data_IF_710562554109
#
_entry.id   IF_710562554109
#
_cell.length_a   1.000
_cell.length_b   1.000
_cell.length_c   1.000
_cell.angle_alpha   90.00
_cell.angle_beta   90.00
_cell.angle_gamma   90.00
#
_symmetry.space_group_name_H-M   'P 1'
#
loop_
_entity.id
_entity.type
_entity.pdbx_description
1 polymer ?
#
# COMPACT_ATOMS: atom_id res chain seq x y z
N UNK A 1 -22.49 -13.12 7.12
CA UNK A 1 -21.18 -13.88 7.52
C UNK A 1 -20.97 -13.11 8.47
N UNK A 2 -21.38 -13.75 9.73
CA UNK A 2 -21.07 -13.77 10.95
C UNK A 2 -19.11 -13.48 11.36
N UNK A 3 -19.07 -12.75 11.40
CA UNK A 3 -16.96 -12.89 11.58
C UNK A 3 -17.34 -13.42 12.98
N UNK A 4 -17.23 -14.82 13.29
CA UNK A 4 -16.78 -15.36 14.29
C UNK A 4 -15.74 -15.76 14.80
N UNK A 5 -14.71 -15.68 13.79
CA UNK A 5 -13.50 -15.56 14.23
C UNK A 5 -13.48 -14.73 15.36
N UNK A 6 -12.23 -14.99 16.34
CA UNK A 6 -11.53 -13.78 17.04
C UNK A 6 -11.22 -12.79 16.21
N UNK A 7 -11.83 -11.61 17.22
CA UNK A 7 -11.20 -10.43 16.54
C UNK A 7 -9.41 -10.39 16.10
N UNK A 8 -8.46 -11.00 16.74
CA UNK A 8 -7.17 -11.22 16.67
C UNK A 8 -7.14 -11.61 15.83
N UNK A 9 -7.49 -12.90 14.98
CA UNK A 9 -7.65 -13.57 13.74
C UNK A 9 -7.66 -12.89 12.56
N UNK A 10 -9.10 -12.00 12.49
CA UNK A 10 -9.80 -11.05 11.63
C UNK A 10 -8.03 -9.92 10.77
N UNK A 11 -6.89 -9.30 11.98
CA UNK A 11 -6.54 -8.25 12.60
C UNK A 11 -5.53 -9.17 11.85
N UNK A 12 -4.98 -10.63 12.11
CA UNK A 12 -3.93 -11.03 11.57
C UNK A 12 -3.71 -11.28 10.30
N UNK A 13 -5.02 -12.23 9.72
CA UNK A 13 -5.34 -12.49 8.16
C UNK A 13 -5.76 -10.99 7.28
N UNK A 14 -5.90 -9.84 8.22
CA UNK A 14 -5.69 -8.31 7.36
C UNK A 14 -4.45 -8.36 7.40
N UNK A 15 -3.48 -8.09 8.23
CA UNK A 15 -1.64 -8.18 8.02
C UNK A 15 -1.41 -8.84 7.14
N UNK A 16 -1.58 -10.10 7.08
CA UNK A 16 -0.88 -11.48 5.99
C UNK A 16 -1.35 -10.80 5.00
N UNK A 17 -2.33 -10.80 4.49
CA UNK A 17 -3.27 -10.46 3.30
C UNK A 17 -2.80 -9.16 3.05
N UNK A 18 -2.47 -7.72 3.64
CA UNK A 18 -1.55 -6.95 3.04
C UNK A 18 -0.41 -6.94 2.64
N UNK A 19 0.49 -7.81 3.32
CA UNK A 19 1.87 -8.47 3.03
C UNK A 19 1.74 -9.01 1.54
N UNK A 20 0.58 -10.09 1.24
CA UNK A 20 0.57 -10.87 0.05
C UNK A 20 0.12 -9.63 -1.04
N UNK A 21 -0.75 -8.75 -0.78
CA UNK A 21 -1.01 -8.07 -1.72
C UNK A 21 0.03 -7.53 -1.78
N UNK A 22 0.66 -6.57 -1.29
CA UNK A 22 2.15 -5.70 -1.22
C UNK A 22 3.20 -6.97 -2.63
N UNK A 23 3.01 -7.98 -2.33
CA UNK A 23 3.45 -8.96 -3.27
C UNK A 23 2.98 -8.71 -4.51
N UNK A 24 1.72 -9.18 -4.39
CA UNK A 24 0.89 -8.68 -5.57
C UNK A 24 0.98 -7.43 -6.10
N UNK A 25 0.66 -6.38 -5.91
CA UNK A 25 1.38 -4.86 -6.38
C UNK A 25 2.45 -4.97 -6.84
N UNK A 26 3.37 -5.61 -7.03
CA UNK A 26 4.91 -5.61 -7.14
C UNK A 26 5.02 -6.59 -8.42
N UNK A 27 4.78 -7.28 -8.39
CA UNK A 27 4.43 -8.52 -9.68
C UNK A 27 3.81 -7.44 -11.00
N UNK A 28 2.29 -6.60 -10.44
CA UNK A 28 1.93 -6.29 -11.28
C UNK A 28 2.56 -4.75 -11.54
N UNK A 29 2.85 -3.68 -10.80
CA UNK A 29 4.30 -2.88 -11.54
C UNK A 29 5.35 -3.23 -12.36
N UNK A 30 5.65 -4.53 -11.91
CA UNK A 30 6.74 -4.76 -13.02
C UNK A 30 6.37 -5.27 -14.18
N UNK A 31 5.03 -6.02 -14.42
CA UNK A 31 4.31 -6.49 -15.81
C UNK A 31 3.92 -5.00 -16.35
N UNK A 32 3.24 -3.95 -15.77
CA UNK A 32 2.94 -2.71 -16.32
C UNK A 32 4.13 -1.56 -16.75
N UNK A 33 5.21 -2.00 -16.11
CA UNK A 33 6.45 -1.35 -16.89
C UNK A 33 6.87 -1.95 -18.14
N UNK A 34 6.58 -2.65 -18.39
CA UNK A 34 7.01 -3.61 -19.79
C UNK A 34 5.98 -2.87 -20.93
N UNK A 35 4.80 -2.03 -20.20
CA UNK A 35 3.69 -1.59 -20.71
C UNK A 35 3.89 -0.07 -21.26
N UNK A 36 4.94 0.20 -20.46
CA UNK A 36 6.02 1.87 -20.18
C UNK A 36 4.81 2.69 -18.77
N UNK A 37 3.83 1.59 -17.99
CA UNK A 37 3.33 2.53 -17.31
C UNK A 37 4.08 2.44 -16.01
N UNK A 38 4.86 3.29 -15.18
CA UNK A 38 5.62 3.00 -13.83
C UNK A 38 5.12 4.61 -13.19
N UNK A 39 5.31 4.01 -11.60
CA UNK A 39 4.83 5.22 -10.56
C UNK A 39 6.30 6.01 -10.66
N UNK A 40 7.49 5.46 -11.24
CA UNK A 40 8.66 6.28 -10.27
C UNK A 40 8.82 6.21 -8.90
N UNK A 41 8.87 5.66 -8.39
CA UNK A 41 8.83 5.15 -7.28
C UNK A 41 9.79 4.08 -6.91
N UNK A 42 10.47 3.75 -6.24
CA UNK A 42 11.83 2.87 -6.30
C UNK A 42 11.82 2.51 -4.52
N UNK A 43 11.98 1.39 -3.99
CA UNK A 43 11.96 1.10 -2.58
C UNK A 43 13.16 2.01 -1.72
N UNK A 44 14.21 2.02 -2.23
CA UNK A 44 15.51 2.99 -1.92
C UNK A 44 15.02 4.02 -1.70
N UNK A 45 13.98 5.07 -2.78
CA UNK A 45 13.61 5.94 -2.03
C UNK A 45 12.53 5.99 -1.05
N UNK A 46 11.42 5.23 -1.06
CA UNK A 46 10.56 5.09 0.47
C UNK A 46 11.56 4.93 1.54
N UNK A 47 12.62 4.16 1.46
CA UNK A 47 13.43 3.71 2.70
C UNK A 47 14.12 5.13 3.11
N UNK A 48 15.13 5.70 2.01
CA UNK A 48 15.83 7.47 2.40
C UNK A 48 14.30 7.88 2.81
N UNK A 49 13.37 8.63 2.53
CA UNK A 49 12.05 9.17 3.13
C UNK A 49 11.52 8.62 4.37
N UNK A 50 11.70 7.22 5.01
CA UNK A 50 11.44 6.96 6.01
C UNK A 50 12.58 6.99 6.83
N UNK A 51 14.07 6.72 6.59
CA UNK A 51 14.99 7.29 7.36
C UNK A 51 14.87 9.00 7.77
N UNK A 52 14.28 9.72 6.78
CA UNK A 52 14.25 11.02 6.51
C UNK A 52 13.30 11.40 8.14
N UNK A 53 12.44 10.77 7.93
CA UNK A 53 11.36 10.66 9.16
C UNK A 53 12.04 10.25 10.76
N UNK A 54 13.04 9.89 10.99
CA UNK A 54 13.54 9.70 11.85
C UNK A 54 14.75 10.97 12.41
N UNK A 55 14.84 11.98 11.29
CA UNK A 55 15.87 13.22 11.18
C UNK A 55 14.61 14.02 11.49
N UNK A 56 13.61 13.90 11.47
CA UNK A 56 12.25 15.22 11.73
C UNK A 56 11.83 16.14 9.77
N UNK A 57 12.57 14.90 9.02
CA UNK A 57 12.24 15.60 7.44
C UNK A 57 11.39 14.80 6.90
N UNK A 58 10.16 15.53 6.67
CA UNK A 58 8.71 14.78 6.31
C UNK A 58 8.73 14.97 4.99
N UNK A 59 9.45 15.93 4.37
CA UNK A 59 9.08 16.42 3.13
C UNK A 59 10.49 16.04 2.12
N UNK A 60 11.12 16.38 1.27
CA UNK A 60 12.03 16.57 -0.04
C UNK A 60 11.46 17.83 -0.88
N UNK A 61 12.75 18.66 -1.45
CA UNK A 61 12.23 19.05 -2.36
C UNK A 61 12.42 18.24 -3.87
N UNK A 62 13.30 17.20 -3.63
CA UNK A 62 13.42 16.17 -4.55
C UNK A 62 14.30 15.13 -3.87
N UNK A 63 13.54 13.89 -3.96
CA UNK A 63 14.21 13.33 -3.01
C UNK A 63 15.16 12.08 -3.43
N UNK A 64 14.94 12.17 -5.37
CA UNK A 64 16.27 11.52 -6.14
C UNK A 64 17.64 12.24 -6.14
N UNK A 65 17.31 14.01 -6.03
CA UNK A 65 18.94 14.86 -5.62
C UNK A 65 19.20 14.46 -4.42
N UNK A 66 18.49 14.08 -3.21
CA UNK A 66 18.82 13.95 -1.80
C UNK A 66 19.76 12.98 -1.85
N UNK A 67 21.15 12.97 -0.98
CA UNK A 67 22.17 12.12 -0.77
C UNK A 67 21.29 10.89 -0.13
N UNK A 68 22.10 9.54 -0.95
CA UNK A 68 21.82 8.46 -0.34
C UNK A 68 21.76 8.10 1.15
N UNK A 69 21.22 7.07 2.08
CA UNK A 69 21.19 6.35 3.07
C UNK A 69 22.10 5.19 3.16
N UNK A 70 23.23 4.94 4.16
CA UNK A 70 22.77 3.74 4.36
C UNK A 70 21.71 2.93 4.79
N UNK A 71 21.60 1.56 4.39
CA UNK A 71 20.05 0.48 4.46
C UNK A 71 19.27 0.91 3.73
N UNK A 72 19.05 2.27 3.12
CA UNK A 72 17.85 2.94 2.80
C UNK A 72 16.90 1.20 1.94
N UNK A 73 17.49 0.72 1.18
CA UNK A 73 16.64 -0.49 0.20
C UNK A 73 16.04 -1.07 1.15
N UNK A 74 17.07 -1.89 2.38
CA UNK A 74 16.90 -2.22 3.04
C UNK A 74 15.30 -2.48 3.92
N UNK A 75 15.64 -0.75 4.46
CA UNK A 75 14.55 -0.46 5.33
C UNK A 75 13.04 0.16 4.44
N UNK A 76 13.79 0.35 3.36
CA UNK A 76 12.55 0.58 2.12
C UNK A 76 11.62 -0.35 1.93
N UNK A 77 12.27 -2.06 1.85
CA UNK A 77 11.61 -3.37 1.42
C UNK A 77 10.65 -3.73 3.21
N UNK A 78 11.56 -3.45 4.08
CA UNK A 78 10.75 -3.54 5.89
C UNK A 78 9.94 -2.39 5.73
N UNK A 79 9.54 -1.32 5.27
CA UNK A 79 8.75 -0.34 5.22
C UNK A 79 7.37 -0.68 4.07
N UNK A 80 8.04 -1.35 2.97
CA UNK A 80 6.75 -1.48 1.64
C UNK A 80 6.08 -3.10 2.58
N UNK A 81 6.44 -3.51 2.81
CA UNK A 81 5.64 -4.68 3.32
C UNK A 81 4.98 -4.71 4.71
N UNK A 82 5.66 -4.40 5.83
CA UNK A 82 5.31 -4.62 7.26
C UNK A 82 4.50 -3.15 7.51
N UNK A 83 4.91 -1.74 6.77
CA UNK A 83 4.21 -0.80 7.23
C UNK A 83 2.61 -0.48 5.91
N UNK A 84 3.36 -0.34 4.72
CA UNK A 84 2.39 0.13 3.39
C UNK A 84 1.42 -1.41 3.24
N UNK A 85 2.34 -2.77 3.10
CA UNK A 85 1.45 -3.75 2.54
C UNK A 85 0.57 -4.51 4.34
N UNK A 86 1.26 -5.00 5.13
CA UNK A 86 0.46 -5.51 6.82
C UNK A 86 -0.05 -4.25 7.42
N UNK A 87 0.51 -3.02 7.93
CA UNK A 87 0.19 -1.99 8.44
C UNK A 87 -1.23 -1.38 8.17
N UNK A 88 -1.08 -0.80 6.50
CA UNK A 88 -2.45 -0.48 6.29
C UNK A 88 -3.50 -1.28 5.67
N UNK A 89 -3.18 -2.67 5.79
CA UNK A 89 -4.31 -3.41 5.84
C UNK A 89 -4.97 -3.56 7.08
N UNK A 90 -4.97 -3.66 8.39
CA UNK A 90 -5.17 -2.97 9.48
C UNK A 90 -6.27 -2.48 9.36
N UNK A 91 -5.98 -1.51 8.70
CA UNK A 91 -7.42 -0.25 9.02
C UNK A 91 -8.63 -1.05 8.57
N UNK A 92 -8.11 -1.65 7.58
CA UNK A 92 -9.72 -2.03 6.96
C UNK A 92 -10.73 -3.15 7.64
N UNK A 93 -10.36 -4.11 8.80
CA UNK A 93 -10.66 -4.30 9.71
C UNK A 93 -11.15 -3.41 10.86
N UNK A 94 -10.55 -2.49 11.31
CA UNK A 94 -10.84 -1.20 12.16
C UNK A 94 -12.12 -0.75 11.66
N UNK A 95 -12.10 -0.05 10.17
CA UNK A 95 -13.27 0.81 9.55
C UNK A 95 -14.26 -0.47 9.78
N UNK A 96 -14.47 -1.36 9.27
CA UNK A 96 -15.39 -2.74 9.88
C UNK A 96 -16.24 -2.57 11.27
N UNK A 97 -15.29 -2.60 11.74
CA UNK A 97 -15.73 -2.57 13.56
C UNK A 97 -15.71 -1.13 13.89
N UNK A 98 -15.71 -0.19 13.62
CA UNK A 98 -15.93 0.92 13.55
C UNK A 98 -17.50 1.43 13.72
N UNK A 99 -17.66 1.23 12.25
CA UNK A 99 -19.10 1.33 11.22
C UNK A 99 -20.01 0.28 11.48
N UNK A 100 -19.91 -1.07 12.75
CA UNK A 100 -20.57 -1.90 12.88
C UNK A 100 -21.17 -2.53 11.98
N UNK A 101 -20.61 -2.76 11.19
CA UNK A 101 -20.51 -3.73 9.48
C UNK A 101 -20.26 -4.97 9.80
N UNK A 102 -21.40 -6.04 10.08
CA UNK A 102 -21.33 -7.25 10.70
C UNK A 102 -21.19 -8.01 8.97
N UNK A 103 -22.10 -7.72 8.23
CA UNK A 103 -21.82 -8.59 7.03
C UNK A 103 -21.34 -7.40 5.84
N UNK A 104 -19.97 -7.61 5.72
CA UNK A 104 -19.53 -6.66 4.37
C UNK A 104 -19.76 -6.94 3.09
N UNK A 105 -20.26 -6.77 1.87
CA UNK A 105 -20.32 -7.32 0.76
C UNK A 105 -19.11 -7.87 0.78
N UNK A 106 -19.36 -8.90 -0.15
CA UNK A 106 -18.79 -10.28 -0.67
C UNK A 106 -16.62 -10.17 -0.28
N UNK A 107 -16.10 -10.24 0.33
CA UNK A 107 -14.77 -10.04 1.07
C UNK A 107 -14.07 -9.22 0.30
N UNK A 108 -13.75 -10.68 -0.84
CA UNK A 108 -12.65 -9.88 -2.32
C UNK A 108 -13.19 -8.42 -2.88
N UNK A 109 -14.85 -7.87 -2.82
CA UNK A 109 -14.69 -6.88 -3.69
C UNK A 109 -14.82 -5.56 -2.56
N UNK A 110 -14.83 -5.87 -1.09
CA UNK A 110 -15.02 -5.14 0.14
C UNK A 110 -13.23 -4.71 -0.38
N UNK A 111 -12.27 -5.78 0.06
CA UNK A 111 -11.29 -5.54 -0.04
C UNK A 111 -10.11 -4.78 -1.55
N UNK A 112 -11.39 -5.12 -2.89
CA UNK A 112 -10.73 -4.63 -4.14
C UNK A 112 -10.85 -2.66 -3.68
N UNK A 113 -12.52 -2.45 -3.08
CA UNK A 113 -12.63 -0.99 -2.78
C UNK A 113 -11.34 -0.81 -1.55
N UNK A 114 -10.94 -1.05 -0.85
CA UNK A 114 -10.36 -0.65 0.25
C UNK A 114 -8.92 -0.53 -0.52
N UNK A 115 -8.20 -1.30 -1.44
CA UNK A 115 -7.02 -1.45 -2.21
C UNK A 115 -7.17 0.09 -3.64
N UNK A 116 -8.34 0.31 -3.52
CA UNK A 116 -8.74 1.51 -4.34
C UNK A 116 -8.61 2.69 -3.50
N UNK A 117 -9.36 2.81 -1.94
CA UNK A 117 -9.05 3.64 -1.86
C UNK A 117 -7.30 3.79 -1.08
N UNK A 118 -6.87 3.12 -0.39
CA UNK A 118 -5.36 3.24 -0.38
C UNK A 118 -4.27 3.45 -1.60
N UNK A 119 -4.83 3.83 -2.81
CA UNK A 119 -4.05 4.18 -3.78
C UNK A 119 -3.91 5.71 -3.15
N UNK A 120 -4.79 6.28 -2.60
CA UNK A 120 -4.77 7.47 -2.28
C UNK A 120 -3.36 7.78 -1.84
N UNK A 121 -3.34 7.21 -0.74
CA UNK A 121 -1.96 7.09 0.20
C UNK A 121 -0.58 7.96 -0.72
N UNK A 122 -0.01 6.69 -1.57
CA UNK A 122 1.06 7.49 -2.63
C UNK A 122 0.49 8.66 -3.11
N UNK A 123 -0.46 9.15 -3.75
CA UNK A 123 -0.91 10.32 -4.35
C UNK A 123 -1.07 11.44 -3.50
N UNK A 124 -1.23 11.40 -2.26
CA UNK A 124 -1.65 12.59 -1.55
C UNK A 124 -0.48 12.56 -0.16
N UNK A 125 0.28 11.39 -0.03
CA UNK A 125 1.31 11.70 0.95
C UNK A 125 2.43 11.45 0.67
N UNK A 126 3.15 9.62 -0.08
CA UNK A 126 4.42 9.67 -0.56
C UNK A 126 4.65 10.80 -1.44
N UNK A 127 4.26 10.91 -2.81
CA UNK A 127 4.44 11.71 -3.89
C UNK A 127 4.87 13.03 -3.33
N UNK A 128 3.66 13.91 -3.33
CA UNK A 128 4.26 15.15 -2.21
C UNK A 128 5.89 15.08 -1.32
N UNK A 129 5.63 13.85 -0.45
CA UNK A 129 6.58 14.35 0.27
C UNK A 129 8.20 13.29 -0.47
N UNK A 130 7.82 13.46 -1.83
CA UNK A 130 9.14 12.70 -2.51
C UNK A 130 9.36 14.14 -2.75
N UNK A 131 9.13 15.32 -3.25
CA UNK A 131 8.91 16.38 -3.88
C UNK A 131 7.96 16.27 -5.46
N UNK A 132 7.67 15.45 -5.82
CA UNK A 132 6.72 15.14 -6.81
C UNK A 132 5.36 15.97 -7.32
N UNK A 133 5.16 16.43 -6.04
CA UNK A 133 3.62 17.23 -6.10
C UNK A 133 2.35 16.07 -5.76
N UNK A 134 1.50 16.12 -6.06
CA UNK A 134 0.26 15.80 -6.00
C UNK A 134 -0.18 15.06 -6.99
N UNK A 135 -0.44 13.33 -6.83
CA UNK A 135 -0.61 12.71 -7.95
C UNK A 135 1.34 12.30 -8.92
N UNK A 136 2.23 12.73 -8.35
CA UNK A 136 3.29 12.75 -9.07
C UNK A 136 3.61 13.39 -10.03
N UNK A 137 2.92 14.81 -10.39
CA UNK A 137 3.23 15.22 -11.53
C UNK A 137 4.14 16.23 -11.66
N UNK A 138 4.67 16.34 -11.12
CA UNK A 138 6.24 17.07 -10.72
C UNK A 138 7.67 15.61 -11.11
N UNK A 139 6.97 14.28 -10.75
CA UNK A 139 8.21 13.61 -10.62
C UNK A 139 8.75 12.73 -11.76
N UNK A 140 9.38 11.75 -11.94
CA UNK A 140 9.86 11.13 -13.58
C UNK A 140 9.03 10.31 -14.08
N UNK A 141 7.77 10.23 -13.64
CA UNK A 141 6.75 9.26 -14.07
C UNK A 141 5.94 10.17 -14.99
N UNK A 142 5.61 11.47 -13.85
CA UNK A 142 4.63 12.05 -14.86
C UNK A 142 3.02 11.99 -14.58
N UNK A 143 2.27 12.03 -15.46
CA UNK A 143 0.84 11.48 -15.67
C UNK A 143 1.06 9.76 -15.85
N UNK A 144 2.35 8.80 -15.97
CA UNK A 144 1.73 7.66 -15.10
C UNK A 144 1.78 7.76 -13.91
N UNK A 145 2.14 8.14 -13.11
CA UNK A 145 2.46 7.80 -11.38
C UNK A 145 0.52 7.97 -11.22
N UNK A 146 -0.69 8.40 -12.12
CA UNK A 146 -2.07 8.55 -11.77
C UNK A 146 -2.32 7.41 -11.97
N UNK A 147 -1.59 6.49 -12.98
CA UNK A 147 -2.53 5.52 -13.87
C UNK A 147 -1.73 3.82 -12.60
N UNK A 148 -0.50 4.10 -12.34
CA UNK A 148 0.16 2.97 -12.32
C UNK A 148 0.02 2.86 -10.47
N UNK A 149 -0.72 3.72 -9.48
CA UNK A 149 -0.73 3.83 -8.21
C UNK A 149 -2.07 2.81 -8.31
N UNK A 150 -3.49 3.20 -8.92
CA UNK A 150 -4.79 2.67 -9.01
C UNK A 150 -4.42 1.10 -8.77
N UNK A 151 -3.81 1.11 -10.22
CA UNK A 151 -3.89 -0.47 -10.99
C UNK A 151 -3.21 -1.35 -10.13
N UNK A 152 -2.11 -0.97 -9.36
CA UNK A 152 -1.01 -1.64 -8.23
C UNK A 152 -1.83 -2.16 -7.31
N UNK A 153 -2.75 -1.50 -6.87
CA UNK A 153 -3.90 -1.18 -5.79
C UNK A 153 -4.52 -2.55 -5.90
N UNK A 154 -5.11 -2.70 -7.02
CA UNK A 154 -6.37 -3.25 -7.32
C UNK A 154 -5.94 -4.99 -6.94
N UNK A 155 -4.55 -5.42 -7.22
CA UNK A 155 -4.02 -6.90 -6.52
C UNK A 155 -3.98 -6.53 -5.18
N UNK A 156 -3.66 -5.42 -4.75
CA UNK A 156 -3.64 -5.20 -3.24
C UNK A 156 -4.46 -5.85 -2.34
N UNK A 157 -5.87 -4.90 -2.63
CA UNK A 157 -7.02 -5.27 -2.17
C UNK A 157 -7.67 -6.62 -2.68
N UNK A 158 -6.97 -7.01 -3.48
CA UNK A 158 -7.58 -8.51 -3.90
C UNK A 158 -6.93 -9.21 -2.81
N UNK A 159 -5.87 -9.28 -2.11
CA UNK A 159 -4.88 -9.89 -1.24
C UNK A 159 -5.15 -9.85 -0.33
N UNK A 160 -5.75 -8.33 0.13
CA UNK A 160 -6.10 -8.67 1.48
C UNK A 160 -7.83 -9.40 1.68
N UNK A 161 -8.39 -9.33 0.89
CA UNK A 161 -9.84 -9.62 0.87
C UNK A 161 -9.87 -11.33 0.54
N UNK A 162 -8.64 -11.95 -0.08
CA UNK A 162 -8.90 -13.15 -0.62
C UNK A 162 -8.24 -13.65 0.67
N UNK A 163 -7.24 -13.15 2.09
CA UNK A 163 -6.51 -13.67 2.59
C UNK A 163 -8.05 -13.71 3.60
N UNK A 164 -8.74 -12.67 4.01
CA UNK A 164 -9.57 -12.38 5.23
C UNK A 164 -11.02 -12.97 4.89
N UNK A 165 -10.76 -13.76 3.33
CA UNK A 165 -12.14 -14.89 3.03
C UNK A 165 -11.74 -16.06 3.75
N UNK A 166 -10.19 -16.27 3.90
CA UNK A 166 -9.78 -17.93 4.31
C UNK A 166 -9.44 -17.74 5.82
N UNK A 167 -9.12 -16.59 6.35
CA UNK A 167 -9.40 -16.28 7.70
C UNK A 167 -10.73 -16.34 8.53
N UNK A 168 -11.44 -15.89 7.81
CA UNK A 168 -12.96 -16.13 8.64
C UNK A 168 -13.23 -17.86 8.78
N UNK A 169 -12.81 -18.36 7.73
CA UNK A 169 -13.55 -19.73 7.62
C UNK A 169 -14.58 -19.73 6.95
N UNK A 170 -15.04 -20.46 5.81
CA UNK A 170 -16.15 -21.01 5.12
C UNK A 170 -16.85 -21.69 5.80
N UNK A 171 -18.20 -20.47 6.71
CA UNK A 171 -19.36 -21.30 7.16
C UNK A 171 -20.27 -20.66 6.36
#
# INVERSE_FOLDING_TARGET
>A
MNFTGSPMNTFTSAFLGGIIGAVLMDITETAMARFGIRSGVNVSLVGRWFLGLTRVRLAHTDIQASVSMPHEAGLGWAFHFLIGGGGVALIYPAVLLAMDVTSPVHPILGGLMFGLVTSLLPWLVLLPAFGWGWFGRSGPAGANALLASPLSHIPYGIGVGAVMTLGSGFQ
#
